data_IF_121791466516
#
_entry.id   IF_121791466516
#
_cell.length_a   1.000
_cell.length_b   1.000
_cell.length_c   1.000
_cell.angle_alpha   90.00
_cell.angle_beta   90.00
_cell.angle_gamma   90.00
#
_symmetry.space_group_name_H-M   'P 1'
#
loop_
_entity.id
_entity.type
_entity.pdbx_description
1 polymer ?
#
# COMPACT_ATOMS: atom_id res chain seq x y z
N UNK A 1 23.82 -19.55 36.99
CA UNK A 1 22.24 -20.20 36.67
C UNK A 1 21.74 -18.80 35.83
N UNK A 2 22.29 -18.98 34.96
CA UNK A 2 20.93 -18.50 34.44
C UNK A 2 20.44 -19.22 32.33
N UNK A 3 19.54 -20.30 33.01
CA UNK A 3 18.82 -20.93 32.32
C UNK A 3 17.31 -20.88 33.03
N UNK A 4 16.96 -21.11 31.51
CA UNK A 4 15.35 -21.66 32.23
C UNK A 4 14.39 -20.58 32.12
N UNK A 5 13.97 -19.72 31.17
CA UNK A 5 12.40 -19.47 30.63
C UNK A 5 11.78 -18.97 29.35
N UNK A 6 12.82 -19.13 28.76
CA UNK A 6 12.31 -18.74 27.09
C UNK A 6 11.94 -19.75 26.35
N UNK A 7 11.90 -21.44 26.82
CA UNK A 7 11.50 -22.12 25.71
C UNK A 7 10.00 -23.45 26.25
N UNK A 8 8.83 -22.53 26.51
CA UNK A 8 7.47 -23.03 26.89
C UNK A 8 6.79 -22.99 26.18
N UNK A 9 6.53 -21.94 25.03
CA UNK A 9 5.66 -22.15 24.25
C UNK A 9 6.42 -21.87 22.61
N UNK A 10 5.67 -22.75 22.12
CA UNK A 10 6.17 -22.57 20.39
C UNK A 10 5.84 -20.85 20.31
N UNK A 11 6.21 -20.04 19.51
CA UNK A 11 5.73 -18.63 19.27
C UNK A 11 4.95 -19.19 17.68
N UNK A 12 3.56 -19.73 18.40
CA UNK A 12 2.92 -18.98 17.13
C UNK A 12 2.89 -17.87 17.22
N UNK A 13 3.87 -17.11 15.92
CA UNK A 13 3.33 -16.15 14.89
C UNK A 13 1.99 -16.24 14.55
N UNK A 14 0.94 -15.69 15.16
CA UNK A 14 -0.13 -15.62 15.11
C UNK A 14 -0.72 -16.57 13.53
N UNK A 15 -1.21 -17.92 13.99
CA UNK A 15 -1.72 -18.61 12.77
C UNK A 15 -2.54 -17.53 11.86
N UNK A 16 -2.15 -17.41 11.35
CA UNK A 16 -2.26 -16.25 10.18
C UNK A 16 -4.07 -15.81 10.22
N UNK A 17 -4.06 -14.95 11.18
CA UNK A 17 -5.56 -14.62 11.01
C UNK A 17 -6.23 -13.88 9.96
N UNK A 18 -6.77 -14.39 9.10
CA UNK A 18 -7.37 -14.13 8.17
C UNK A 18 -8.16 -12.51 8.50
N UNK A 19 -7.75 -12.06 7.78
CA UNK A 19 -8.57 -10.21 8.04
C UNK A 19 -10.05 -10.40 7.66
N UNK A 20 -10.92 -10.49 8.37
CA UNK A 20 -12.43 -10.11 8.34
C UNK A 20 -12.76 -9.84 7.10
N UNK A 21 -13.75 -10.25 6.14
CA UNK A 21 -14.29 -9.92 5.18
C UNK A 21 -14.19 -8.61 4.86
N UNK A 22 -15.05 -7.85 6.12
CA UNK A 22 -15.21 -6.76 5.95
C UNK A 22 -13.83 -5.58 6.14
N UNK A 23 -13.08 -6.03 6.99
CA UNK A 23 -11.86 -5.61 6.75
C UNK A 23 -11.17 -5.20 5.30
N UNK A 24 -11.50 -6.47 4.65
CA UNK A 24 -10.58 -6.32 2.90
C UNK A 24 -11.63 -5.75 1.80
N UNK A 25 -12.78 -5.91 2.30
CA UNK A 25 -13.38 -4.92 1.10
C UNK A 25 -13.21 -3.39 1.46
N UNK A 26 -13.17 -2.93 2.87
CA UNK A 26 -12.82 -1.73 3.51
C UNK A 26 -11.86 -0.86 3.02
N UNK A 27 -10.64 -1.94 3.01
CA UNK A 27 -9.15 -1.46 2.18
C UNK A 27 -9.44 -1.33 0.89
N UNK A 28 -9.97 -2.12 0.08
CA UNK A 28 -10.00 -2.49 -1.15
C UNK A 28 -10.91 -0.93 -2.17
N UNK A 29 -11.94 -0.84 -0.91
CA UNK A 29 -12.90 0.25 -1.45
C UNK A 29 -11.90 2.12 -0.88
N UNK A 30 -11.04 1.99 0.13
CA UNK A 30 -9.77 2.97 0.63
C UNK A 30 -8.93 2.99 -0.75
N UNK A 31 -8.60 2.04 -1.05
CA UNK A 31 -7.57 1.88 -2.61
C UNK A 31 -8.00 2.35 -3.64
N UNK A 32 -9.30 2.04 -3.82
CA UNK A 32 -10.22 2.33 -5.27
C UNK A 32 -10.75 3.82 -5.20
N UNK A 33 -10.27 4.41 -4.16
CA UNK A 33 -10.70 5.87 -4.10
C UNK A 33 -9.79 6.65 -3.62
N UNK A 34 -8.54 6.04 -3.27
CA UNK A 34 -7.11 7.08 -3.32
C UNK A 34 -6.82 7.69 -4.23
N UNK A 35 -6.45 9.23 -4.09
CA UNK A 35 -6.73 9.60 -5.51
C UNK A 35 -7.26 10.16 -6.87
N UNK A 36 -8.70 9.36 -6.56
CA UNK A 36 -9.69 9.97 -7.14
C UNK A 36 -10.02 10.57 -8.21
N UNK A 37 -9.75 11.99 -7.69
CA UNK A 37 -10.02 12.98 -7.50
C UNK A 37 -8.64 13.80 -7.94
N UNK A 38 -7.86 13.12 -8.06
CA UNK A 38 -6.02 13.99 -8.54
C UNK A 38 -5.46 13.29 -9.23
N UNK A 39 -5.79 12.07 -9.45
CA UNK A 39 -5.19 11.07 -10.05
C UNK A 39 -6.01 10.66 -11.83
N UNK A 40 -4.66 10.44 -13.25
CA UNK A 40 -5.45 9.80 -14.01
C UNK A 40 -5.93 7.89 -13.36
N UNK A 41 -6.47 7.20 -14.21
CA UNK A 41 -7.05 6.02 -13.80
C UNK A 41 -5.42 5.25 -13.84
N UNK A 42 -5.00 5.86 -15.08
CA UNK A 42 -3.16 4.85 -15.14
C UNK A 42 -2.31 5.14 -14.25
N UNK A 43 -2.35 6.54 -13.67
CA UNK A 43 -1.71 6.72 -11.99
C UNK A 43 -2.27 6.00 -10.87
N UNK A 44 -3.71 6.20 -11.02
CA UNK A 44 -4.30 5.24 -10.04
C UNK A 44 -4.12 4.03 -10.00
N UNK A 45 -3.92 3.02 -11.31
CA UNK A 45 -2.94 1.84 -11.18
C UNK A 45 -2.33 2.02 -10.44
N UNK A 46 -0.97 2.40 -10.93
CA UNK A 46 0.31 2.37 -10.59
C UNK A 46 0.74 2.86 -8.73
N UNK A 47 -0.42 3.86 -8.69
CA UNK A 47 -0.70 4.38 -6.95
C UNK A 47 -1.12 3.06 -6.34
N UNK A 48 -1.80 2.13 -6.73
CA UNK A 48 -2.54 1.23 -5.79
C UNK A 48 -1.06 -0.23 -5.61
N UNK A 49 -0.45 0.20 -6.83
CA UNK A 49 0.67 -1.32 -6.30
C UNK A 49 1.50 -0.59 -5.65
N UNK A 50 2.25 0.66 -5.85
CA UNK A 50 2.83 1.45 -4.92
C UNK A 50 2.70 1.14 -3.15
N UNK A 51 1.27 1.02 -3.09
CA UNK A 51 0.85 0.88 -1.60
C UNK A 51 0.34 -0.46 -1.50
N UNK A 52 0.52 -1.68 -2.01
CA UNK A 52 0.68 -2.58 -2.27
C UNK A 52 2.35 -3.15 -1.65
N UNK A 53 3.45 -2.16 -1.84
CA UNK A 53 4.90 -2.47 -1.45
C UNK A 53 5.31 -2.71 -3.09
N UNK A 54 5.09 -2.60 -3.87
CA UNK A 54 5.83 -3.43 -5.24
C UNK A 54 6.60 -2.15 -5.54
N UNK A 55 8.17 -2.48 -6.10
CA UNK A 55 8.99 -1.66 -6.72
C UNK A 55 8.34 -1.01 -7.84
N UNK A 56 9.48 -0.46 -8.98
CA UNK A 56 9.32 0.18 -10.21
C UNK A 56 9.77 -0.90 -11.13
N UNK A 57 10.10 -1.81 -10.99
CA UNK A 57 10.54 -3.16 -11.80
C UNK A 57 9.34 -4.11 -12.03
N UNK A 58 8.72 -4.43 -10.52
CA UNK A 58 7.50 -5.33 -10.48
C UNK A 58 6.41 -4.64 -11.17
N UNK A 59 5.71 -3.22 -10.98
CA UNK A 59 4.83 -2.65 -11.11
C UNK A 59 5.39 -2.79 -13.19
N UNK A 60 6.72 -2.56 -13.57
CA UNK A 60 6.48 -2.72 -14.95
C UNK A 60 6.32 -3.70 -15.53
N UNK A 61 6.66 -4.94 -15.08
CA UNK A 61 6.70 -5.88 -15.56
C UNK A 61 4.83 -6.74 -14.68
N UNK A 62 3.84 -5.93 -13.92
CA UNK A 62 2.67 -6.46 -13.85
C UNK A 62 1.79 -5.74 -14.90
N UNK A 63 2.03 -4.44 -15.79
CA UNK A 63 1.31 -3.57 -16.26
C UNK A 63 1.72 -3.80 -17.52
N UNK A 64 2.96 -4.41 -17.87
CA UNK A 64 3.61 -4.45 -19.44
C UNK A 64 4.08 -3.50 -20.26
N UNK A 65 4.51 -2.42 -19.04
CA UNK A 65 5.22 -0.61 -19.62
C UNK A 65 6.76 -0.78 -18.91
N UNK A 66 7.47 -0.16 -19.55
CA UNK A 66 8.82 0.02 -19.15
C UNK A 66 8.84 0.72 -17.95
N UNK A 67 9.96 0.21 -17.54
CA UNK A 67 10.37 0.59 -15.99
C UNK A 67 10.64 2.45 -15.75
N UNK A 68 11.09 2.54 -17.21
CA UNK A 68 11.42 4.55 -17.26
C UNK A 68 9.74 4.69 -17.31
N UNK A 69 8.62 4.71 -17.80
CA UNK A 69 7.58 5.06 -18.00
C UNK A 69 6.96 4.83 -16.58
N UNK A 70 7.16 3.73 -15.86
CA UNK A 70 6.95 3.72 -14.40
C UNK A 70 7.13 5.06 -13.34
N UNK A 71 8.56 5.25 -13.90
CA UNK A 71 9.35 5.93 -12.70
C UNK A 71 8.57 7.67 -13.31
N UNK A 72 8.67 7.96 -14.57
CA UNK A 72 7.72 9.15 -15.10
C UNK A 72 6.53 9.19 -13.85
N UNK A 73 5.13 8.18 -14.52
CA UNK A 73 4.46 8.33 -13.61
C UNK A 73 4.74 8.45 -12.38
N UNK A 74 5.59 7.74 -11.54
CA UNK A 74 5.79 7.96 -10.10
C UNK A 74 6.64 9.50 -9.92
N UNK A 75 7.07 9.94 -10.44
CA UNK A 75 6.88 11.86 -10.49
C UNK A 75 6.19 12.52 -10.26
N UNK A 76 4.76 12.33 -11.82
CA UNK A 76 3.99 12.63 -11.76
C UNK A 76 2.67 12.52 -10.47
N UNK A 77 2.65 11.40 -10.39
CA UNK A 77 2.02 11.09 -9.04
C UNK A 77 2.56 11.75 -7.69
N UNK A 78 3.50 11.72 -7.63
CA UNK A 78 4.64 12.35 -6.08
C UNK A 78 3.89 13.80 -6.58
N UNK A 79 4.82 14.69 -7.62
CA UNK A 79 3.49 16.01 -8.12
C UNK A 79 1.93 16.47 -7.92
N UNK A 80 1.14 15.58 -7.96
CA UNK A 80 -0.29 15.30 -8.05
C UNK A 80 -0.59 15.55 -6.42
N UNK A 81 -0.07 14.73 -5.96
CA UNK A 81 -0.44 14.40 -4.32
C UNK A 81 0.61 15.27 -3.63
N UNK A 82 1.41 16.28 -3.67
CA UNK A 82 2.33 16.90 -3.04
C UNK A 82 3.29 15.98 -1.98
N UNK A 83 3.82 14.75 -2.45
CA UNK A 83 4.71 14.25 -1.57
C UNK A 83 6.14 14.22 -2.16
N UNK A 84 6.65 13.77 -1.42
CA UNK A 84 8.26 13.40 -2.04
C UNK A 84 8.81 11.85 -1.69
N UNK A 85 8.02 11.66 -0.95
CA UNK A 85 8.83 10.11 -0.66
C UNK A 85 7.51 9.01 -0.77
N UNK A 86 7.89 7.59 -1.04
CA UNK A 86 7.12 6.22 -0.99
C UNK A 86 6.31 6.42 0.54
N UNK A 87 7.09 6.22 1.44
CA UNK A 87 6.84 6.89 2.82
C UNK A 87 6.05 8.01 3.30
N UNK A 88 5.98 9.17 2.51
CA UNK A 88 4.37 10.44 2.88
C UNK A 88 3.29 9.57 2.21
N UNK A 89 3.57 9.16 0.64
CA UNK A 89 2.47 8.71 0.01
C UNK A 89 2.02 7.68 0.87
N UNK A 90 2.62 6.85 1.81
CA UNK A 90 1.80 5.92 2.50
C UNK A 90 1.52 6.48 3.69
N UNK A 91 1.89 7.31 4.31
CA UNK A 91 1.13 7.98 5.68
C UNK A 91 0.02 8.70 5.21
N UNK A 92 -0.51 9.56 3.48
CA UNK A 92 -1.57 10.06 3.37
C UNK A 92 -2.58 9.23 2.93
N UNK A 93 -1.76 7.47 2.20
CA UNK A 93 -2.65 6.89 2.06
C UNK A 93 -3.80 6.29 3.57
N UNK A 94 -2.74 5.69 5.06
CA UNK A 94 -3.29 5.57 5.73
C UNK A 94 -4.11 6.52 6.49
N UNK A 95 -3.73 8.21 6.32
CA UNK A 95 -4.93 9.20 6.27
C UNK A 95 -6.32 9.04 6.02
N UNK A 96 -6.05 8.65 4.49
CA UNK A 96 -6.97 8.19 3.97
C UNK A 96 -8.04 7.51 4.24
N UNK A 97 -7.28 6.03 4.25
CA UNK A 97 -7.70 4.44 4.50
C UNK A 97 -8.83 4.66 5.86
N UNK A 98 -7.97 5.49 7.41
CA UNK A 98 -8.54 5.59 8.71
C UNK A 98 -9.67 6.28 8.70
N UNK A 99 -9.40 7.52 7.40
CA UNK A 99 -10.76 8.59 7.42
C UNK A 99 -11.83 8.01 6.72
N UNK A 100 -12.05 7.36 5.91
CA UNK A 100 -13.02 6.25 5.24
C UNK A 100 -13.64 5.10 6.08
N UNK A 101 -12.89 4.80 7.62
CA UNK A 101 -13.70 4.10 8.13
C UNK A 101 -14.26 4.87 9.63
N UNK A 102 -14.47 6.35 9.18
CA UNK A 102 -15.19 7.61 10.10
C UNK A 102 -16.52 8.27 9.20
N UNK A 103 -16.81 7.38 8.29
CA UNK A 103 -18.15 7.46 7.41
C UNK A 103 -19.29 6.54 7.07
#
# INVERSE_FOLDING_TARGET
MCQQHWQQQPLRLAESAQPSQELRTWVEQAIQSFGAQRLSPREQEITALLIQGLDSQEIADALAISHGTVKNHRKRIYAQLHVSSLSELFQLFLNHLIGAAAD
#
